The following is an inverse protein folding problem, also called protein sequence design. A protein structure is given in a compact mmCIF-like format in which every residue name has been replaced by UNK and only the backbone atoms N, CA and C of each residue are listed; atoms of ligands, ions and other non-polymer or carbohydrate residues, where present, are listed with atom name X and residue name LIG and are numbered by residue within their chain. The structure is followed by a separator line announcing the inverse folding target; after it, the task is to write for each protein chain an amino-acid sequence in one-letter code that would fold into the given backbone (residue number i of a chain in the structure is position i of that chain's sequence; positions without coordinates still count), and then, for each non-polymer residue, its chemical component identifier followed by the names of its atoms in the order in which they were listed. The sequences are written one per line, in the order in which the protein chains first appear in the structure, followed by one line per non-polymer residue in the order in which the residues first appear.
data_IF_455411672313
#
_entry.id   IF_455411672313
#
_cell.length_a   1.000
_cell.length_b   1.000
_cell.length_c   1.000
_cell.angle_alpha   90.00
_cell.angle_beta   90.00
_cell.angle_gamma   90.00
#
_symmetry.space_group_name_H-M   'P 1'
#
loop_
_entity.id
_entity.type
_entity.pdbx_description
1 polymer ?
#
# COMPACT_ATOMS: atom_id res chain seq x y z
N UNK A 1 -8.86 -6.13 -18.99
CA UNK A 1 -9.52 -6.24 -17.47
C UNK A 1 -10.86 -6.18 -17.79
N UNK A 2 -11.22 -6.82 -17.25
CA UNK A 2 -12.61 -6.93 -16.68
C UNK A 2 -13.30 -5.98 -15.89
N UNK A 3 -14.27 -4.91 -16.67
CA UNK A 3 -14.40 -3.85 -15.52
C UNK A 3 -15.99 -4.75 -15.22
N UNK A 4 -16.20 -4.19 -13.43
CA UNK A 4 -17.29 -4.66 -12.62
C UNK A 4 -17.82 -3.09 -12.80
N UNK A 5 -18.56 -3.34 -13.94
CA UNK A 5 -19.83 -1.95 -13.60
C UNK A 5 -20.48 -1.60 -12.56
N UNK A 6 -20.66 -0.37 -12.59
CA UNK A 6 -21.40 -0.25 -10.99
C UNK A 6 -22.36 -0.99 -10.22
N UNK A 7 -21.84 -1.71 -8.99
CA UNK A 7 -22.97 -1.98 -8.32
C UNK A 7 -22.78 -0.78 -7.26
N UNK A 8 -24.25 -0.53 -7.06
CA UNK A 8 -24.08 0.68 -5.48
C UNK A 8 -23.21 0.80 -4.94
N UNK A 9 -22.33 1.58 -4.68
CA UNK A 9 -21.21 2.45 -3.99
C UNK A 9 -21.85 1.88 -2.96
N UNK A 10 -21.21 0.92 -2.04
CA UNK A 10 -20.90 0.71 -0.58
C UNK A 10 -19.84 1.15 -0.40
N UNK A 11 -20.07 2.68 0.25
CA UNK A 11 -18.85 3.14 0.99
C UNK A 11 -18.10 2.38 1.86
N UNK A 12 -17.34 1.46 2.02
CA UNK A 12 -16.38 0.84 2.79
C UNK A 12 -15.38 1.32 3.61
N UNK A 13 -15.88 1.98 4.47
CA UNK A 13 -15.10 2.87 5.23
C UNK A 13 -15.04 1.51 6.56
N UNK A 14 -13.75 1.41 7.08
CA UNK A 14 -13.80 0.19 8.26
C UNK A 14 -13.27 1.00 9.51
N UNK A 15 -13.72 0.74 10.38
CA UNK A 15 -13.57 0.67 12.04
C UNK A 15 -12.70 -0.27 12.76
N UNK A 16 -11.85 0.24 13.33
CA UNK A 16 -11.28 -1.05 13.86
C UNK A 16 -12.19 -2.33 14.21
N UNK A 17 -12.76 -1.85 14.66
CA UNK A 17 -14.30 -3.15 15.26
C UNK A 17 -14.57 -3.62 14.46
N UNK A 18 -15.13 -2.91 13.12
CA UNK A 18 -15.25 -3.38 12.47
C UNK A 18 -14.79 -4.52 11.03
N UNK A 19 -13.51 -3.85 11.12
CA UNK A 19 -12.16 -4.62 10.42
C UNK A 19 -12.37 -5.77 11.01
N UNK A 20 -11.80 -6.02 12.23
CA UNK A 20 -11.71 -7.34 13.27
C UNK A 20 -13.07 -8.29 12.86
N UNK A 21 -13.79 -7.77 13.58
CA UNK A 21 -14.68 -8.34 13.34
C UNK A 21 -15.41 -8.98 12.02
N UNK A 22 -15.26 -8.50 11.28
CA UNK A 22 -15.12 -8.89 9.54
C UNK A 22 -14.47 -9.87 9.44
N UNK A 23 -13.37 -10.27 9.62
CA UNK A 23 -11.88 -11.10 9.38
C UNK A 23 -11.20 -11.93 10.68
N UNK A 24 -11.52 -11.64 11.76
CA UNK A 24 -10.61 -12.06 12.61
C UNK A 24 -11.11 -13.56 12.84
N UNK A 25 -11.96 -14.41 12.31
CA UNK A 25 -12.39 -15.53 12.47
C UNK A 25 -11.86 -16.06 10.78
N UNK A 26 -11.66 -15.67 10.19
CA UNK A 26 -11.19 -16.24 8.69
C UNK A 26 -9.56 -16.12 8.44
N UNK A 27 -8.65 -15.17 9.27
CA UNK A 27 -7.58 -14.86 9.13
C UNK A 27 -6.87 -14.78 10.81
N UNK A 28 -5.07 -14.83 11.40
CA UNK A 28 -4.71 -14.25 12.61
C UNK A 28 -4.50 -13.03 12.01
N UNK A 29 -4.85 -12.10 13.26
CA UNK A 29 -4.85 -10.55 13.29
C UNK A 29 -3.66 -10.21 14.04
N UNK A 30 -2.87 -8.92 14.35
CA UNK A 30 -1.60 -8.83 15.46
C UNK A 30 -2.11 -7.28 15.47
N UNK A 31 -2.78 -7.20 16.50
CA UNK A 31 -2.73 -5.73 16.86
C UNK A 31 -1.70 -5.23 17.49
N UNK A 32 -1.35 -3.84 17.22
CA UNK A 32 -0.62 -2.82 17.69
C UNK A 32 -1.14 -1.28 18.14
N UNK A 33 -0.69 -1.48 19.38
CA UNK A 33 -1.86 -0.36 20.15
C UNK A 33 -0.39 0.48 20.58
N UNK A 34 -0.25 1.48 20.34
CA UNK A 34 0.62 2.70 21.35
C UNK A 34 -0.52 3.35 22.45
N UNK A 35 -1.64 3.25 23.03
CA UNK A 35 -2.90 3.88 23.43
C UNK A 35 -3.51 5.56 22.63
N UNK A 36 -2.69 5.57 21.73
CA UNK A 36 -2.66 6.76 21.16
C UNK A 36 -3.58 6.35 19.62
N UNK A 37 -2.64 5.17 19.04
CA UNK A 37 -3.54 4.79 17.68
C UNK A 37 -2.59 3.54 17.39
N UNK A 38 -4.05 2.77 16.84
CA UNK A 38 -3.79 1.68 16.15
C UNK A 38 -3.34 1.05 14.78
N UNK A 39 -2.32 -0.24 14.94
CA UNK A 39 -2.46 -0.97 13.44
C UNK A 39 -2.42 -2.32 13.74
N UNK A 40 -3.24 -2.94 12.62
CA UNK A 40 -3.66 -4.14 12.26
C UNK A 40 -2.93 -4.50 11.24
N UNK A 41 -2.04 -5.68 11.79
CA UNK A 41 -1.73 -6.11 10.91
C UNK A 41 -2.09 -7.76 10.53
N UNK A 42 -2.00 -8.05 9.64
CA UNK A 42 -3.03 -9.67 9.15
C UNK A 42 -1.81 -10.31 8.52
N UNK A 43 -1.81 -11.64 8.52
CA UNK A 43 -0.85 -12.64 8.75
C UNK A 43 -1.22 -13.07 6.82
N UNK A 44 -2.53 -12.44 6.38
CA UNK A 44 -2.75 -12.67 4.96
C UNK A 44 -2.42 -11.63 4.02
N UNK A 45 -0.65 -11.95 3.45
CA UNK A 45 0.38 -11.26 2.79
C UNK A 45 0.92 -10.43 3.56
N UNK A 46 0.89 -10.73 5.13
CA UNK A 46 1.42 -10.58 5.99
C UNK A 46 2.19 -8.63 6.08
N UNK A 47 0.79 -7.95 6.33
CA UNK A 47 0.96 -6.63 5.45
C UNK A 47 0.00 -5.82 7.05
N UNK A 48 0.37 -4.66 7.07
CA UNK A 48 -0.99 -3.68 7.85
C UNK A 48 -1.87 -3.43 6.72
N UNK A 49 -3.02 -3.99 7.61
CA UNK A 49 -4.33 -3.85 7.14
C UNK A 49 -5.01 -2.81 7.44
N UNK A 50 -4.81 -2.09 8.40
CA UNK A 50 -5.57 -1.10 9.43
C UNK A 50 -4.71 -0.10 9.90
N UNK A 51 -4.81 1.39 9.49
CA UNK A 51 -3.64 2.27 10.80
C UNK A 51 -5.28 3.49 11.06
N UNK A 52 -5.25 3.53 11.99
CA UNK A 52 -6.24 3.97 12.98
C UNK A 52 -5.50 5.08 14.16
N UNK A 53 -5.75 6.45 13.64
CA UNK A 53 -4.80 7.59 14.63
C UNK A 53 -5.50 7.93 15.60
N UNK A 54 -6.80 7.47 16.15
CA UNK A 54 -7.40 7.40 17.30
C UNK A 54 -8.75 6.76 17.41
N UNK A 55 -9.46 6.87 18.52
CA UNK A 55 -10.56 5.38 18.96
C UNK A 55 -11.72 6.05 17.47
N UNK A 56 -12.49 4.82 17.23
CA UNK A 56 -13.57 5.47 16.10
C UNK A 56 -13.43 5.92 15.35
N UNK A 57 -12.29 6.37 14.57
CA UNK A 57 -11.81 6.73 13.47
C UNK A 57 -12.05 5.75 11.69
N UNK A 58 -12.19 6.35 10.52
CA UNK A 58 -12.10 5.27 9.87
C UNK A 58 -10.58 5.17 9.91
N UNK A 59 -10.20 3.73 8.76
CA UNK A 59 -8.90 3.36 8.77
C UNK A 59 -8.23 3.90 7.40
N UNK A 60 -7.26 4.18 7.45
CA UNK A 60 -6.85 5.55 6.71
C UNK A 60 -6.37 4.45 5.17
N UNK A 61 -6.08 3.10 5.41
CA UNK A 61 -5.68 2.53 4.30
C UNK A 61 -7.22 1.83 3.80
N UNK A 62 -7.35 1.47 2.35
CA UNK A 62 -8.52 1.36 1.19
C UNK A 62 -8.11 -0.44 2.21
N UNK A 63 -9.43 -1.07 2.27
CA UNK A 63 -9.78 -2.02 2.77
C UNK A 63 -10.37 -2.79 1.39
N UNK A 64 -10.41 -4.15 0.80
CA UNK A 64 -11.72 -4.32 0.04
C UNK A 64 -13.14 -4.80 0.59
N UNK A 65 -14.16 -4.15 -0.22
CA UNK A 65 -15.67 -4.51 0.37
C UNK A 65 -16.15 -6.13 0.77
N UNK A 66 -15.87 -6.53 0.45
CA UNK A 66 -15.77 -7.72 0.12
C UNK A 66 -14.49 -8.54 0.55
N UNK A 67 -13.41 -8.11 1.32
CA UNK A 67 -12.69 -9.34 2.06
C UNK A 67 -12.43 -10.58 2.38
N UNK A 68 -14.16 -10.46 3.14
CA UNK A 68 -14.13 -11.94 3.71
C UNK A 68 -13.96 -12.76 2.52
N UNK A 69 -14.40 -12.67 1.41
CA UNK A 69 -13.99 -13.58 -0.47
C UNK A 69 -12.95 -13.47 -0.60
N UNK A 70 -12.46 -11.90 -0.59
CA UNK A 70 -10.77 -11.92 -1.52
C UNK A 70 -9.72 -12.73 -0.30
N UNK A 71 -9.93 -12.98 0.89
CA UNK A 71 -9.43 -13.67 1.75
C UNK A 71 -9.57 -15.35 1.88
N UNK A 72 -10.76 -15.60 1.25
CA UNK A 72 -11.23 -17.48 1.07
C UNK A 72 -10.56 -17.83 -0.10
N UNK A 73 -10.36 -16.51 -1.53
CA UNK A 73 -10.07 -16.94 -2.91
C UNK A 73 -8.30 -16.80 -2.89
N UNK A 74 -8.05 -16.40 -1.81
CA UNK A 74 -6.19 -16.11 -1.53
C UNK A 74 -6.16 -15.12 -2.52
N UNK A 75 -7.13 -14.10 -3.12
CA UNK A 75 -6.82 -12.64 -3.91
C UNK A 75 -5.60 -11.75 -3.09
N UNK A 76 -4.73 -11.17 -3.54
CA UNK A 76 -4.06 -9.65 -3.09
C UNK A 76 -4.87 -8.69 -2.55
N UNK A 77 -6.35 -8.72 -3.19
CA UNK A 77 -7.09 -7.76 -3.35
C UNK A 77 -7.69 -7.46 -1.78
N UNK A 78 -7.15 -7.02 -0.90
CA UNK A 78 -7.15 -7.30 0.34
C UNK A 78 -7.26 -5.53 0.92
N UNK A 79 -5.95 -5.15 0.43
CA UNK A 79 -5.53 -3.41 0.44
C UNK A 79 -4.31 -3.62 1.62
N UNK A 80 -4.37 -2.47 2.38
CA UNK A 80 -3.56 -2.61 2.89
C UNK A 80 -1.79 -1.89 2.49
N UNK A 81 -1.21 -2.04 3.30
CA UNK A 81 0.36 -1.86 2.55
C UNK A 81 1.68 -3.23 2.19
N UNK A 82 1.63 -2.99 1.35
CA UNK A 82 1.85 -4.02 0.12
C UNK A 82 3.33 -3.82 -0.07
N UNK A 83 4.27 -5.32 -0.18
CA UNK A 83 5.48 -5.29 -0.35
C UNK A 83 4.95 -6.46 -1.82
N UNK A 84 6.13 -5.36 -2.75
CA UNK A 84 6.46 -6.22 -4.01
C UNK A 84 7.76 -6.39 -4.82
N UNK A 85 7.94 -6.36 -5.70
CA UNK A 85 9.21 -6.32 -6.19
C UNK A 85 9.28 -5.53 -7.48
N UNK A 86 10.52 -5.45 -8.14
CA UNK A 86 10.45 -4.89 -9.63
C UNK A 86 12.13 -5.62 -10.66
N UNK A 87 12.00 -5.26 -11.84
CA UNK A 87 11.26 -5.08 -12.41
C UNK A 87 9.54 -5.82 -12.59
N UNK A 88 8.09 -4.97 -12.24
CA UNK A 88 7.28 -5.49 -12.44
C UNK A 88 6.97 -6.20 -13.56
N UNK A 89 7.58 -5.53 -14.66
CA UNK A 89 6.76 -5.99 -16.39
C UNK A 89 7.56 -7.33 -16.41
N UNK A 90 8.84 -7.60 -15.68
CA UNK A 90 9.40 -9.19 -15.61
C UNK A 90 8.65 -10.37 -14.78
N UNK A 91 7.77 -9.92 -13.58
CA UNK A 91 7.52 -10.92 -12.56
C UNK A 91 5.83 -10.64 -12.82
N UNK A 92 5.06 -9.49 -13.07
CA UNK A 92 3.58 -9.59 -12.68
C UNK A 92 2.91 -9.65 -14.37
N UNK A 93 3.90 -9.41 -15.58
CA UNK A 93 2.67 -9.89 -16.66
C UNK A 93 3.20 -11.14 -17.56
N UNK A 94 2.37 -12.02 -17.83
CA UNK A 94 2.74 -12.89 -18.74
C UNK A 94 3.05 -12.96 -20.01
N UNK A 95 2.47 -12.30 -20.06
CA UNK A 95 3.37 -11.04 -21.43
C UNK A 95 4.33 -9.84 -21.77
N UNK A 96 5.65 -10.52 -21.24
CA UNK A 96 6.91 -9.15 -20.50
C UNK A 96 6.80 -8.16 -21.71
N UNK A 97 6.71 -8.81 -22.71
CA UNK A 97 7.23 -8.09 -23.87
C UNK A 97 6.07 -6.67 -24.24
N UNK A 98 4.87 -7.53 -24.20
CA UNK A 98 3.82 -6.35 -24.58
C UNK A 98 3.00 -5.51 -23.20
N UNK A 99 3.34 -6.00 -21.87
CA UNK A 99 2.99 -5.33 -21.39
C UNK A 99 1.19 -6.03 -20.77
N UNK A 100 1.11 -7.12 -21.11
CA UNK A 100 -0.38 -7.95 -21.26
C UNK A 100 -0.41 -8.69 -20.20
N UNK A 101 -1.82 -9.48 -20.01
CA UNK A 101 -1.68 -10.23 -18.87
C UNK A 101 -1.43 -10.40 -17.43
N UNK A 102 -1.66 -8.84 -16.84
CA UNK A 102 -1.11 -8.45 -15.78
C UNK A 102 -1.78 -9.65 -14.20
N UNK A 103 -1.02 -9.59 -13.86
CA UNK A 103 -1.37 -10.64 -12.30
C UNK A 103 -0.67 -10.90 -11.40
N UNK A 104 -0.81 -10.98 -10.15
CA UNK A 104 0.13 -10.45 -9.12
C UNK A 104 0.38 -12.06 -8.43
N UNK A 105 1.74 -12.08 -8.50
CA UNK A 105 1.98 -14.04 -8.25
C UNK A 105 1.49 -13.69 -6.43
N UNK A 106 0.72 -15.21 -6.59
CA UNK A 106 0.32 -15.59 -5.13
C UNK A 106 1.62 -15.92 -4.13
N UNK A 107 2.75 -16.48 -4.58
CA UNK A 107 4.21 -16.38 -3.40
C UNK A 107 4.68 -15.41 -3.67
N UNK A 108 4.34 -14.01 -3.58
CA UNK A 108 4.95 -13.11 -2.98
C UNK A 108 3.32 -11.74 -2.57
N UNK A 109 2.22 -12.17 -3.22
CA UNK A 109 1.51 -11.69 -2.21
C UNK A 109 0.02 -12.34 -3.01
N UNK A 110 -1.03 -12.69 -1.90
CA UNK A 110 -0.49 -12.80 -0.79
C UNK A 110 -0.20 -14.35 -0.46
N UNK A 111 1.68 -14.10 0.09
CA UNK A 111 1.97 -15.09 0.53
C UNK A 111 1.75 -15.53 1.36
N UNK A 112 2.17 -16.97 2.11
CA UNK A 112 1.60 -17.84 2.97
C UNK A 112 2.93 -16.81 4.71
N UNK A 113 2.26 -15.57 5.13
CA UNK A 113 3.04 -15.61 5.69
C UNK A 113 2.83 -16.27 7.40
N UNK A 114 3.83 -16.63 8.68
CA UNK A 114 3.78 -16.81 9.74
C UNK A 114 4.08 -15.70 10.17
N UNK A 115 3.55 -15.87 12.04
CA UNK A 115 3.54 -14.78 12.76
C UNK A 115 4.62 -15.22 13.51
N UNK A 116 6.35 -14.74 13.74
CA UNK A 116 6.93 -15.01 14.08
C UNK A 116 6.97 -14.76 15.58
N UNK A 117 6.82 -13.29 16.13
CA UNK A 117 6.38 -12.57 17.26
C UNK A 117 5.84 -11.87 17.24
N UNK A 118 5.33 -11.22 18.31
CA UNK A 118 4.29 -10.30 18.35
C UNK A 118 4.33 -9.76 19.79
N UNK A 119 3.78 -8.28 20.11
CA UNK A 119 3.81 -8.03 21.30
C UNK A 119 3.00 -6.57 21.22
N UNK A 120 2.81 -5.67 21.89
CA UNK A 120 1.35 -4.98 21.89
C UNK A 120 1.80 -3.52 20.65
N UNK A 121 3.42 -3.81 20.88
CA UNK A 121 3.79 -2.61 19.92
C UNK A 121 5.17 -2.88 18.76
N UNK A 122 5.02 -4.18 18.53
CA UNK A 122 5.73 -4.70 17.09
C UNK A 122 5.16 -5.98 16.63
N UNK A 123 5.45 -6.09 15.61
CA UNK A 123 5.16 -7.93 15.09
C UNK A 123 5.76 -8.33 14.02
N UNK A 124 6.60 -9.57 13.77
CA UNK A 124 7.60 -10.12 12.48
C UNK A 124 6.56 -11.10 11.94
N UNK A 125 7.02 -10.99 11.01
CA UNK A 125 6.01 -12.55 10.32
C UNK A 125 7.56 -12.46 8.95
N UNK A 126 7.27 -13.69 8.74
CA UNK A 126 7.89 -14.29 7.55
C UNK A 126 7.32 -15.15 6.92
N UNK A 127 7.89 -15.11 5.44
CA UNK A 127 7.05 -16.58 4.62
C UNK A 127 7.97 -16.58 3.61
N UNK A 128 8.17 -18.01 3.11
CA UNK A 128 9.17 -18.96 1.48
C UNK A 128 8.43 -18.24 0.78
N UNK A 129 8.98 -17.25 -0.16
CA UNK A 129 8.54 -16.99 -1.52
C UNK A 129 9.08 -17.43 -2.77
N UNK A 130 8.54 -18.05 -3.66
CA UNK A 130 8.93 -18.10 -5.24
C UNK A 130 8.18 -17.26 -6.13
N UNK A 131 9.18 -16.56 -7.08
CA UNK A 131 8.95 -15.90 -8.44
C UNK A 131 9.27 -16.46 -9.56
N UNK A 132 8.58 -16.13 -10.69
CA UNK A 132 8.79 -16.99 -12.20
C UNK A 132 9.15 -15.37 -12.54
N UNK A 133 10.41 -15.44 -13.37
CA UNK A 133 10.28 -14.11 -14.11
C UNK A 133 10.10 -15.16 -15.25
N UNK A 134 8.97 -13.82 -15.81
CA UNK A 134 8.11 -14.34 -16.93
C UNK A 134 8.90 -14.12 -18.39
N UNK A 135 10.22 -13.38 -18.30
CA UNK A 135 10.81 -13.29 -19.45
C UNK A 135 12.07 -14.34 -19.40
N UNK A 136 12.56 -14.53 -18.65
CA UNK A 136 13.88 -15.61 -19.05
C UNK A 136 13.16 -17.17 -18.24
N UNK A 137 11.76 -17.37 -17.43
CA UNK A 137 11.60 -18.67 -17.55
C UNK A 137 12.28 -19.12 -16.54
N UNK A 138 13.13 -18.42 -15.43
CA UNK A 138 14.12 -19.00 -14.52
C UNK A 138 12.50 -18.60 -13.09
N UNK A 139 12.85 -19.72 -12.47
CA UNK A 139 12.76 -19.76 -10.66
C UNK A 139 13.50 -19.11 -10.05
N UNK A 140 12.87 -18.30 -9.17
CA UNK A 140 13.55 -17.81 -7.69
C UNK A 140 13.24 -18.12 -6.18
N UNK A 141 13.94 -18.75 -5.28
CA UNK A 141 13.44 -19.37 -4.10
C UNK A 141 13.77 -18.18 -3.35
N UNK A 142 13.51 -17.81 -2.62
CA UNK A 142 13.78 -17.27 -1.33
C UNK A 142 12.70 -17.16 -0.02
N UNK A 143 12.92 -16.33 0.94
CA UNK A 143 12.35 -15.80 1.84
C UNK A 143 12.08 -14.22 2.39
N UNK A 144 11.02 -13.96 2.59
CA UNK A 144 10.56 -12.85 3.09
C UNK A 144 10.42 -12.55 4.73
N UNK A 145 11.16 -11.61 5.36
CA UNK A 145 10.99 -11.17 6.75
C UNK A 145 10.36 -9.54 7.23
N UNK A 146 9.41 -9.43 7.49
CA UNK A 146 8.61 -8.14 7.59
C UNK A 146 8.51 -8.06 9.13
N UNK A 147 9.09 -6.76 9.70
CA UNK A 147 9.21 -6.18 10.72
C UNK A 147 8.22 -4.89 11.22
N UNK A 148 7.55 -5.08 11.80
CA UNK A 148 6.70 -3.84 12.06
C UNK A 148 6.58 -3.33 13.37
N UNK A 149 6.76 -2.42 13.62
CA UNK A 149 7.05 -1.41 14.85
C UNK A 149 6.40 0.11 14.74
N UNK A 150 5.44 0.27 16.21
CA UNK A 150 4.96 1.26 16.08
C UNK A 150 6.25 2.53 16.46
N UNK A 151 6.05 3.64 16.00
CA UNK A 151 7.00 4.66 16.56
C UNK A 151 6.27 5.77 16.50
N UNK A 152 6.97 6.53 17.67
CA UNK A 152 5.97 8.22 17.94
C UNK A 152 6.02 9.00 16.93
N UNK A 153 5.81 9.85 16.94
CA UNK A 153 5.65 11.12 16.27
C UNK A 153 6.87 11.18 15.74
N UNK A 154 7.39 12.30 14.29
CA UNK A 154 8.33 12.22 14.48
C UNK A 154 8.80 14.53 14.76
N UNK A 155 7.58 14.33 15.10
CA UNK A 155 7.18 15.93 15.24
C UNK A 155 5.99 16.48 15.81
N UNK A 156 6.28 16.86 16.88
CA UNK A 156 4.71 17.14 18.07
C UNK A 156 4.20 17.86 17.10
N UNK A 157 3.47 17.27 16.28
CA UNK A 157 2.09 18.44 15.46
C UNK A 157 0.62 18.45 16.38
N UNK A 158 0.30 18.14 17.09
CA UNK A 158 -0.79 17.82 18.03
C UNK A 158 -2.23 17.33 17.52
N UNK A 159 -1.81 16.76 16.39
CA UNK A 159 -2.56 15.61 15.31
C UNK A 159 -2.80 14.73 16.07
N UNK A 160 -4.27 14.21 16.16
CA UNK A 160 -4.01 12.58 16.25
C UNK A 160 -2.83 12.05 15.17
N UNK A 161 -2.76 10.86 16.07
CA UNK A 161 -0.82 10.48 15.45
C UNK A 161 -0.69 8.77 15.32
N UNK A 162 -1.23 7.80 14.73
CA UNK A 162 -0.28 6.15 14.30
C UNK A 162 0.94 6.07 13.47
N UNK A 163 2.10 6.08 13.71
CA UNK A 163 3.28 5.60 13.35
C UNK A 163 3.33 4.24 13.16
N UNK A 164 3.61 3.66 11.87
CA UNK A 164 4.58 2.58 11.78
C UNK A 164 6.41 2.06 11.10
N UNK A 165 6.86 1.80 11.55
CA UNK A 165 8.52 1.48 11.01
C UNK A 165 8.03 0.16 10.15
N UNK A 166 8.42 -0.28 8.76
CA UNK A 166 8.54 -1.44 8.32
C UNK A 166 9.79 -1.70 7.94
N UNK A 167 10.62 -2.32 8.38
CA UNK A 167 11.61 -2.74 8.00
C UNK A 167 11.05 -4.52 7.14
N UNK A 168 11.80 -4.21 5.73
CA UNK A 168 11.28 -5.67 4.86
C UNK A 168 12.63 -6.27 4.81
N UNK A 169 12.98 -7.42 4.73
CA UNK A 169 14.08 -8.32 4.45
C UNK A 169 14.24 -9.63 3.51
N UNK A 170 14.39 -9.31 2.60
CA UNK A 170 13.83 -10.06 1.77
C UNK A 170 15.13 -10.85 0.14
N UNK A 171 15.16 -12.12 0.51
CA UNK A 171 16.62 -12.55 0.18
C UNK A 171 15.83 -13.64 -0.76
N UNK A 172 16.53 -13.95 -1.87
CA UNK A 172 16.67 -14.82 -2.85
C UNK A 172 17.74 -15.62 -3.24
N UNK A 173 17.58 -17.02 -2.44
CA UNK A 173 18.62 -17.38 -3.12
C UNK A 173 19.41 -17.71 -4.36
N UNK A 174 19.83 -17.19 -4.99
CA UNK A 174 20.68 -16.37 -5.98
C UNK A 174 21.51 -15.13 -5.92
N UNK A 175 22.46 -15.25 -6.63
CA UNK A 175 23.13 -14.07 -6.32
C UNK A 175 23.04 -13.42 -7.84
N UNK A 176 23.64 -11.93 -7.82
CA UNK A 176 23.73 -11.34 -8.87
C UNK A 176 21.92 -10.83 -9.64
N UNK A 177 20.84 -11.09 -8.98
CA UNK A 177 19.75 -10.60 -9.57
C UNK A 177 19.18 -9.12 -9.35
N UNK A 178 18.85 -8.50 -10.67
CA UNK A 178 18.70 -7.20 -10.49
C UNK A 178 17.13 -7.29 -10.11
N UNK A 179 16.67 -7.30 -9.07
CA UNK A 179 15.60 -7.04 -8.17
C UNK A 179 15.45 -5.85 -6.83
N UNK A 180 14.55 -4.93 -6.94
CA UNK A 180 14.21 -4.36 -5.96
C UNK A 180 13.16 -4.52 -5.32
N UNK A 181 12.73 -4.37 -3.99
CA UNK A 181 12.06 -4.44 -3.13
C UNK A 181 10.99 -3.11 -3.17
N UNK A 182 9.50 -2.98 -3.43
CA UNK A 182 8.94 -1.78 -3.29
C UNK A 182 7.84 -2.29 -2.44
N UNK A 183 7.02 -1.08 -1.90
CA UNK A 183 6.16 -0.96 -0.83
C UNK A 183 5.02 -0.30 -1.78
N UNK A 184 4.14 -1.00 -1.73
CA UNK A 184 2.77 -0.19 -2.30
C UNK A 184 1.49 -0.02 -1.00
N UNK A 185 1.39 1.44 -0.66
CA UNK A 185 -0.09 2.02 0.30
C UNK A 185 -1.32 1.63 -0.64
N UNK A 186 -2.43 0.71 -0.49
CA UNK A 186 -3.26 1.19 -1.23
C UNK A 186 -4.18 1.87 0.10
N UNK A 187 -4.90 3.23 -0.39
CA UNK A 187 -5.28 4.64 0.66
C UNK A 187 -6.79 4.71 -0.29
N UNK A 188 -7.70 5.30 1.33
CA UNK A 188 -9.39 5.04 1.07
C UNK A 188 -9.40 6.70 0.25
N UNK A 189 -10.47 6.27 -0.67
CA UNK A 189 -10.87 7.56 -1.10
C UNK A 189 -12.37 7.73 -0.92
N UNK A 190 -13.15 8.95 -1.36
CA UNK A 190 -14.57 9.10 -1.43
C UNK A 190 -14.97 9.20 -2.42
N UNK A 191 -14.29 8.47 -3.66
CA UNK A 191 -14.71 8.56 -4.63
C UNK A 191 -14.88 9.99 -5.37
N UNK A 192 -15.20 9.83 -6.76
CA UNK A 192 -15.28 11.08 -7.92
C UNK A 192 -15.97 12.29 -6.56
N UNK A 193 -16.97 12.13 -6.02
CA UNK A 193 -17.55 13.19 -5.06
C UNK A 193 -16.54 14.04 -3.77
N UNK A 194 -15.56 12.96 -3.42
CA UNK A 194 -14.50 13.64 -2.35
C UNK A 194 -13.36 12.62 -2.93
N UNK A 195 -12.58 13.17 -3.58
CA UNK A 195 -11.40 12.44 -4.44
C UNK A 195 -10.19 12.91 -3.13
N UNK A 196 -9.55 12.07 -2.77
CA UNK A 196 -7.74 12.37 -1.98
C UNK A 196 -6.87 13.07 -3.05
N UNK A 197 -5.83 13.54 -2.66
CA UNK A 197 -4.66 14.30 -3.49
C UNK A 197 -3.54 13.44 -2.82
N UNK A 198 -2.56 12.54 -3.67
CA UNK A 198 -1.64 12.67 -3.41
C UNK A 198 -0.40 13.89 -3.76
N UNK A 199 0.49 13.83 -2.91
CA UNK A 199 1.39 15.10 -2.64
C UNK A 199 3.08 14.21 -2.73
N UNK A 200 3.45 14.70 -3.81
CA UNK A 200 4.70 14.32 -4.20
C UNK A 200 5.92 15.47 -3.45
N UNK A 201 6.51 15.67 -3.02
CA UNK A 201 7.72 16.77 -2.56
C UNK A 201 8.69 16.21 -3.79
N UNK A 202 9.31 17.52 -4.72
CA UNK A 202 10.36 17.14 -5.71
C UNK A 202 11.36 18.15 -5.72
N UNK A 203 12.39 18.19 -6.73
CA UNK A 203 13.35 19.56 -6.60
C UNK A 203 11.95 20.88 -7.48
N UNK A 204 12.81 21.74 -7.85
CA UNK A 204 12.04 22.61 -8.66
C UNK A 204 11.53 22.71 -10.13
N UNK A 205 10.37 22.63 -10.16
CA UNK A 205 9.66 22.67 -11.58
C UNK A 205 9.44 20.94 -12.22
N UNK A 206 8.95 20.28 -11.17
CA UNK A 206 8.76 18.53 -11.67
C UNK A 206 7.81 18.63 -12.86
N UNK A 207 8.63 17.38 -13.47
CA UNK A 207 7.86 16.85 -15.04
C UNK A 207 7.31 15.41 -14.55
N UNK A 208 6.02 15.44 -14.35
CA UNK A 208 5.47 14.05 -13.78
C UNK A 208 4.89 13.43 -15.23
N UNK A 209 5.47 12.23 -15.34
CA UNK A 209 5.39 11.26 -16.48
C UNK A 209 4.00 10.44 -15.84
N UNK A 210 3.16 10.22 -16.91
CA UNK A 210 2.10 8.58 -17.51
C UNK A 210 2.88 7.91 -17.74
N UNK A 211 2.21 6.10 -16.93
CA UNK A 211 3.09 5.45 -17.65
C UNK A 211 1.51 4.28 -18.26
N UNK A 212 1.44 4.01 -19.07
CA UNK A 212 0.45 3.26 -19.63
C UNK A 212 -0.63 3.93 -20.62
N UNK A 213 -1.26 5.44 -19.91
CA UNK A 213 -2.28 6.03 -20.34
C UNK A 213 -1.82 7.40 -20.22
N UNK A 214 -2.14 8.19 -20.93
CA UNK A 214 -2.09 9.91 -20.68
C UNK A 214 -3.25 9.91 -19.61
N UNK A 215 -2.52 10.85 -18.11
CA UNK A 215 -2.72 11.36 -17.11
C UNK A 215 -3.78 12.15 -17.21
N UNK A 216 -5.19 12.76 -17.99
CA UNK A 216 -5.93 13.71 -17.79
C UNK A 216 -5.32 15.12 -16.88
N UNK A 217 -5.39 16.15 -17.43
CA UNK A 217 -4.92 17.54 -17.38
C UNK A 217 -5.15 18.19 -15.58
N UNK A 218 -6.94 17.41 -14.87
CA UNK A 218 -7.66 17.84 -14.22
C UNK A 218 -6.94 17.20 -12.99
N UNK A 219 -6.07 16.36 -12.92
CA UNK A 219 -5.74 15.11 -12.02
C UNK A 219 -4.49 14.96 -11.90
N UNK A 220 -3.56 15.91 -12.20
CA UNK A 220 -2.11 16.37 -12.12
C UNK A 220 -2.05 18.12 -12.07
N UNK A 221 -1.73 18.53 -10.99
CA UNK A 221 -0.75 19.73 -10.88
C UNK A 221 0.69 19.51 -10.54
N UNK A 222 1.32 20.66 -11.45
CA UNK A 222 2.82 20.83 -10.47
C UNK A 222 2.90 22.16 -9.81
N UNK A 223 3.04 22.36 -8.46
CA UNK A 223 3.51 23.26 -7.95
C UNK A 223 5.06 23.50 -8.32
N UNK A 224 5.76 24.44 -7.60
CA UNK A 224 6.84 24.75 -7.53
C UNK A 224 8.12 23.57 -7.02
N UNK A 225 7.69 23.05 -5.88
CA UNK A 225 8.55 22.16 -5.23
C UNK A 225 7.88 20.21 -5.45
N UNK A 226 7.07 20.78 -5.56
CA UNK A 226 5.76 19.03 -5.54
C UNK A 226 4.79 18.92 -7.04
N UNK A 227 4.51 17.63 -7.28
CA UNK A 227 3.53 17.21 -7.71
C UNK A 227 2.22 16.57 -6.91
N UNK A 228 0.67 16.70 -7.82
CA UNK A 228 -0.41 16.63 -7.40
C UNK A 228 -1.15 16.03 -7.85
N UNK A 229 -1.28 14.60 -7.41
CA UNK A 229 -2.02 13.30 -8.32
C UNK A 229 -3.82 13.23 -7.62
N UNK A 230 -4.86 13.24 -8.84
CA UNK A 230 -5.86 13.40 -7.73
C UNK A 230 -6.39 11.49 -7.87
N UNK A 231 -6.74 10.98 -6.64
CA UNK A 231 -7.40 9.39 -6.72
C UNK A 231 -9.07 9.38 -6.42
N UNK A 232 -9.74 8.94 -7.26
CA UNK A 232 -11.43 9.12 -7.20
C UNK A 232 -11.39 7.56 -7.67
N UNK A 233 -10.99 6.64 -7.58
CA UNK A 233 -11.02 5.28 -8.19
C UNK A 233 -11.84 5.18 -9.40
N UNK A 234 -12.13 6.12 -10.01
CA UNK A 234 -13.23 6.02 -11.33
C UNK A 234 -12.60 5.72 -12.67
N UNK A 235 -11.05 5.36 -12.43
CA UNK A 235 -10.15 5.54 -13.72
C UNK A 235 -8.56 5.04 -13.12
N UNK A 236 -8.17 3.63 -13.85
CA UNK A 236 -6.93 3.71 -13.79
C UNK A 236 -5.83 4.27 -14.32
N UNK A 237 -5.00 4.89 -13.32
CA UNK A 237 -3.85 5.62 -14.32
C UNK A 237 -2.45 5.32 -13.54
N UNK A 238 -1.32 5.48 -13.88
CA UNK A 238 0.05 5.55 -13.38
C UNK A 238 0.67 7.07 -13.63
N UNK A 239 0.79 7.71 -12.56
CA UNK A 239 1.80 8.89 -12.73
C UNK A 239 3.18 8.23 -12.15
N UNK A 240 3.85 8.46 -12.79
CA UNK A 240 5.54 8.33 -12.20
C UNK A 240 6.22 10.22 -12.10
N UNK A 241 6.91 9.86 -11.02
CA UNK A 241 8.15 11.30 -11.02
C UNK A 241 9.05 10.36 -11.40
N UNK A 242 10.33 11.91 -12.25
CA UNK A 242 11.33 10.93 -12.63
C UNK A 242 12.55 11.24 -12.04
N UNK A 243 13.74 10.39 -11.69
CA UNK A 243 14.32 10.20 -10.49
C UNK A 243 15.53 11.78 -10.83
N UNK A 244 15.27 12.27 -11.92
CA UNK A 244 16.11 13.80 -11.69
C UNK A 244 15.30 14.76 -10.85
N UNK A 245 13.58 14.49 -10.82
CA UNK A 245 13.10 15.49 -9.86
C UNK A 245 13.06 14.88 -8.80
N UNK A 246 13.37 13.99 -8.20
CA UNK A 246 13.46 13.53 -6.81
C UNK A 246 14.82 14.44 -6.11
N UNK A 247 14.31 14.77 -5.03
CA UNK A 247 15.11 15.19 -3.67
C UNK A 247 15.63 14.14 -2.85
N UNK A 248 16.42 13.11 -3.12
CA UNK A 248 16.46 12.39 -1.96
C UNK A 248 17.32 12.32 -0.79
N UNK A 249 17.86 13.33 -0.42
CA UNK A 249 18.42 13.41 0.94
C UNK A 249 17.00 13.81 1.86
N UNK A 250 15.38 14.60 1.22
CA UNK A 250 14.55 14.17 2.12
C UNK A 250 14.02 13.53 2.34
N UNK A 251 13.58 12.89 3.75
CA UNK A 251 12.91 11.44 4.24
C UNK A 251 11.49 11.32 4.00
N UNK A 252 10.35 12.45 3.99
CA UNK A 252 9.24 12.87 3.01
C UNK A 252 9.19 12.23 1.37
N UNK A 253 8.81 11.04 0.99
CA UNK A 253 8.81 11.00 -0.33
C UNK A 253 7.53 11.07 -1.20
N UNK A 254 6.19 11.04 -0.20
CA UNK A 254 5.14 10.65 -0.99
C UNK A 254 3.85 11.26 0.79
N UNK A 255 3.07 11.90 0.64
CA UNK A 255 1.90 11.99 1.20
C UNK A 255 0.81 12.14 0.56
N UNK A 256 -0.26 11.62 1.48
CA UNK A 256 -1.97 11.46 0.79
C UNK A 256 -2.61 12.21 1.54
N UNK A 257 -3.50 13.37 0.89
CA UNK A 257 -4.63 13.84 1.93
C UNK A 257 -5.81 13.70 1.58
N UNK A 258 -6.48 13.64 1.98
CA UNK A 258 -8.67 12.99 1.82
C UNK A 258 -9.11 13.46 3.37
N UNK A 259 -10.23 14.17 2.79
CA UNK A 259 -11.40 14.56 3.41
C UNK A 259 -11.99 13.38 4.32
N UNK A 260 -11.46 13.08 5.66
CA UNK A 260 -12.97 11.81 6.08
C UNK A 260 -13.91 11.90 6.14
N UNK A 261 -14.80 11.05 5.44
CA UNK A 261 -16.53 11.41 5.34
C UNK A 261 -17.17 11.39 6.65
N UNK A 262 -17.79 11.94 6.71
CA UNK A 262 -18.78 11.85 8.25
C UNK A 262 -18.15 12.71 9.32
N UNK A 263 -16.82 13.22 9.31
CA UNK A 263 -16.18 13.67 9.92
C UNK A 263 -15.57 15.48 9.28
N UNK A 264 -15.56 16.22 10.17
CA UNK A 264 -14.80 17.16 9.79
C UNK A 264 -13.31 17.65 10.21
N UNK A 265 -13.04 16.30 9.77
CA UNK A 265 -11.54 16.13 9.73
C UNK A 265 -10.81 15.89 8.47
N UNK A 266 -9.56 16.08 8.29
CA UNK A 266 -8.74 15.31 7.23
C UNK A 266 -8.12 14.45 7.47
N UNK A 267 -7.80 13.05 6.69
CA UNK A 267 -6.80 12.11 6.88
C UNK A 267 -5.72 12.36 6.13
N UNK A 268 -4.04 12.38 7.05
CA UNK A 268 -3.35 12.74 5.90
C UNK A 268 -2.11 11.60 6.73
N UNK A 269 -1.71 10.73 5.32
CA UNK A 269 -0.58 9.71 5.09
C UNK A 269 0.68 10.32 4.96
N UNK A 270 2.16 9.96 5.53
CA UNK A 270 3.16 10.10 4.77
C UNK A 270 4.06 8.73 5.15
N UNK A 271 4.42 8.47 3.80
CA UNK A 271 5.59 7.59 3.46
C UNK A 271 6.45 8.11 3.41
N UNK A 272 7.82 8.15 4.46
CA UNK A 272 9.30 8.26 4.97
C UNK A 272 9.69 7.20 4.82
N UNK A 273 11.67 7.52 3.75
CA UNK A 273 11.89 6.41 3.29
C UNK A 273 13.50 7.23 3.61
N UNK A 274 14.52 6.49 4.51
CA UNK A 274 15.94 6.63 4.81
C UNK A 274 16.61 6.23 2.95
#
# INVERSE_FOLDING_TARGET
LKIFKHSNLIMNYFTKDKLISTIGDSVRLVELDSGKGTVIISEHGGRPLGIFPRDKCYNLLWVNPNIKEAIKSRSHEIGGDRYWVSPERDFFYKKPETFEEWFCPQGLDPANYEILASSEHSCTVSSGIFLLNQRTKQGYQGEITRQFKLIEEPYSTGVSYCGIEILDDCIFYRPNLKINGWSLATVISGGVINPGTVLIPTKENPKPISYFRIVPEDRVHSGKYYSAFKIDVDNIYKLGIRPEDIDFDRPAKIGYVFKIPDFEDYGFIVKLSD
#
